data_IF_838497416385
#
_entry.id   IF_838497416385
#
_cell.length_a   1.000
_cell.length_b   1.000
_cell.length_c   1.000
_cell.angle_alpha   90.00
_cell.angle_beta   90.00
_cell.angle_gamma   90.00
#
_symmetry.space_group_name_H-M   'P 1'
#
loop_
_entity.id
_entity.type
_entity.pdbx_description
1 polymer ?
#
# COMPACT_ATOMS: atom_id res chain seq x y z
N UNK A 1 27.84 45.31 25.59
CA UNK A 1 27.94 44.19 26.13
C UNK A 1 27.15 43.46 26.26
N UNK A 2 26.17 42.62 25.23
CA UNK A 2 24.78 41.75 25.43
C UNK A 2 24.78 41.23 24.56
N UNK A 3 25.12 40.19 23.63
CA UNK A 3 24.75 39.47 22.68
C UNK A 3 23.59 38.59 23.07
N UNK A 4 22.23 38.48 23.13
CA UNK A 4 21.31 37.14 23.82
C UNK A 4 21.55 36.44 22.17
N UNK A 5 22.06 35.34 22.97
CA UNK A 5 21.93 33.77 21.96
C UNK A 5 20.52 33.68 22.20
N UNK A 6 19.77 33.37 20.90
CA UNK A 6 18.66 32.81 20.80
C UNK A 6 18.66 31.53 20.85
N UNK A 7 17.96 31.03 21.92
CA UNK A 7 18.34 29.63 22.57
C UNK A 7 17.30 28.65 21.12
N UNK A 8 18.48 27.45 20.49
CA UNK A 8 18.10 26.14 19.94
C UNK A 8 16.84 26.35 20.36
N UNK A 9 15.68 26.06 19.51
CA UNK A 9 14.34 25.36 19.57
C UNK A 9 14.52 24.21 19.07
N UNK A 10 14.31 23.08 20.46
CA UNK A 10 14.66 22.14 20.52
C UNK A 10 13.42 21.27 20.14
N UNK A 11 13.27 20.90 18.68
CA UNK A 11 11.95 20.36 18.20
C UNK A 11 11.63 19.11 18.23
N UNK A 12 10.82 18.60 18.97
CA UNK A 12 10.49 17.33 19.46
C UNK A 12 10.59 16.11 17.85
N UNK A 13 10.90 15.10 18.22
CA UNK A 13 11.05 13.82 17.19
C UNK A 13 9.01 14.00 16.04
N UNK A 14 8.46 14.38 16.70
CA UNK A 14 6.87 14.75 16.38
C UNK A 14 6.65 15.78 15.96
N UNK A 15 6.95 17.30 16.50
CA UNK A 15 6.88 18.31 15.54
C UNK A 15 7.80 18.22 14.54
N UNK A 16 8.97 17.44 13.80
CA UNK A 16 9.86 17.31 12.87
C UNK A 16 8.16 16.35 12.34
N UNK A 17 8.05 15.29 12.66
CA UNK A 17 6.65 14.36 11.71
C UNK A 17 5.78 15.05 11.21
N UNK A 18 5.29 15.57 12.20
CA UNK A 18 4.12 16.56 11.68
C UNK A 18 4.31 17.14 10.90
N UNK A 19 5.93 18.22 10.87
CA UNK A 19 5.72 19.47 9.77
C UNK A 19 6.38 18.39 8.27
N UNK A 20 6.96 17.44 8.49
CA UNK A 20 7.16 16.68 7.51
C UNK A 20 6.01 16.06 6.58
N UNK A 21 5.08 15.91 7.04
CA UNK A 21 3.49 15.00 7.14
C UNK A 21 3.16 15.99 5.92
N UNK A 22 3.22 17.34 7.10
CA UNK A 22 2.31 18.64 6.45
C UNK A 22 2.92 19.13 5.35
N UNK A 23 4.28 19.58 4.70
CA UNK A 23 4.99 19.47 3.85
C UNK A 23 4.61 18.65 2.79
N UNK A 24 5.15 17.23 2.85
CA UNK A 24 4.23 16.33 1.90
C UNK A 24 2.70 16.16 1.79
N UNK A 25 1.94 16.63 2.68
CA UNK A 25 0.55 17.09 2.45
C UNK A 25 -0.12 17.98 1.46
N UNK A 26 1.13 18.95 1.40
CA UNK A 26 1.06 20.28 0.68
C UNK A 26 1.51 20.09 -0.74
N UNK A 27 2.70 18.92 -0.60
CA UNK A 27 3.04 18.57 -2.37
C UNK A 27 2.07 17.97 -2.66
N UNK A 28 1.09 16.88 -1.97
CA UNK A 28 0.28 16.11 -2.59
C UNK A 28 -0.74 17.24 -3.13
N UNK A 29 -1.68 17.58 -2.16
CA UNK A 29 -2.07 18.99 -2.41
C UNK A 29 -2.24 19.83 -3.97
N UNK A 30 -0.51 20.14 -4.16
CA UNK A 30 -0.26 20.74 -5.43
C UNK A 30 -0.51 19.76 -6.57
N UNK A 31 0.19 18.53 -6.22
CA UNK A 31 -0.07 17.21 -7.00
C UNK A 31 -1.42 16.74 -7.57
N UNK A 32 -3.06 17.86 -7.92
CA UNK A 32 -4.04 17.76 -8.26
C UNK A 32 -4.19 16.73 -9.10
N UNK A 33 -3.59 16.32 -10.11
CA UNK A 33 -3.52 15.70 -11.14
C UNK A 33 -2.83 14.05 -10.41
N UNK A 34 -1.93 14.00 -9.64
CA UNK A 34 -1.46 12.60 -8.94
C UNK A 34 -2.88 11.96 -7.74
N UNK A 35 -3.65 13.00 -7.64
CA UNK A 35 -4.84 12.56 -6.35
C UNK A 35 -5.73 12.14 -6.89
N UNK A 36 -5.80 13.17 -8.49
CA UNK A 36 -7.03 12.92 -9.35
C UNK A 36 -6.75 11.52 -9.91
N UNK A 37 -6.00 11.10 -10.46
CA UNK A 37 -5.23 9.44 -11.32
C UNK A 37 -5.49 9.03 -10.36
N UNK A 38 -4.80 8.88 -9.06
CA UNK A 38 -4.88 8.31 -7.72
C UNK A 38 -6.06 8.15 -7.21
N UNK A 39 -7.47 8.44 -7.55
CA UNK A 39 -8.68 8.71 -6.84
C UNK A 39 -9.62 7.45 -8.24
N UNK A 40 -9.34 8.15 -9.48
CA UNK A 40 -9.77 7.84 -10.68
C UNK A 40 -9.76 7.22 -10.98
N UNK A 41 -8.35 6.19 -11.14
CA UNK A 41 -8.02 4.87 -12.07
C UNK A 41 -9.23 3.88 -10.80
N UNK A 42 -8.67 3.92 -9.45
CA UNK A 42 -9.48 2.54 -8.68
C UNK A 42 -11.07 3.41 -8.45
N UNK A 43 -11.64 4.37 -8.70
CA UNK A 43 -12.74 4.63 -9.27
C UNK A 43 -13.82 4.53 -10.55
N UNK A 44 -12.79 4.13 -11.47
CA UNK A 44 -13.26 3.68 -12.85
C UNK A 44 -13.43 2.09 -12.67
N UNK A 45 -12.67 1.36 -12.13
CA UNK A 45 -12.90 0.04 -11.68
C UNK A 45 -14.07 -0.03 -11.08
N UNK A 46 -14.65 0.44 -10.22
CA UNK A 46 -15.95 -0.06 -9.74
C UNK A 46 -16.98 0.35 -10.61
N UNK A 47 -16.85 1.57 -11.29
CA UNK A 47 -17.92 2.45 -12.51
C UNK A 47 -18.05 1.46 -13.88
N UNK A 48 -17.04 0.82 -14.30
CA UNK A 48 -16.31 -0.32 -15.88
C UNK A 48 -17.18 -1.47 -15.07
N UNK A 49 -16.79 -2.18 -14.00
CA UNK A 49 -17.62 -3.31 -13.42
C UNK A 49 -18.68 -3.60 -13.25
N UNK A 50 -19.14 -2.44 -12.44
CA UNK A 50 -20.88 -2.26 -12.68
C UNK A 50 -21.44 -1.97 -13.69
N UNK A 51 -20.91 -1.34 -15.07
CA UNK A 51 -21.60 -1.78 -16.46
C UNK A 51 -21.27 -3.12 -17.34
N UNK A 52 -20.10 -3.66 -16.71
CA UNK A 52 -19.92 -5.09 -17.21
C UNK A 52 -20.73 -5.91 -16.26
N UNK A 53 -21.33 -5.96 -14.77
CA UNK A 53 -21.90 -6.56 -14.83
C UNK A 53 -23.38 -6.28 -14.67
N UNK A 54 -23.69 -5.57 -15.27
CA UNK A 54 -24.99 -4.83 -15.84
C UNK A 54 -25.63 -5.98 -17.15
N UNK A 55 -24.72 -5.89 -17.99
CA UNK A 55 -23.95 -6.84 -19.38
C UNK A 55 -24.32 -8.19 -18.63
N UNK A 56 -23.43 -8.63 -17.97
CA UNK A 56 -22.88 -9.89 -17.63
C UNK A 56 -24.09 -10.11 -16.19
N UNK A 57 -24.68 -11.42 -16.54
CA UNK A 57 -25.74 -11.83 -15.72
C UNK A 57 -24.71 -12.29 -14.44
N UNK A 58 -24.23 -11.94 -13.46
CA UNK A 58 -23.53 -11.94 -12.67
C UNK A 58 -24.10 -12.55 -11.04
N UNK A 59 -25.66 -11.74 -11.70
CA UNK A 59 -26.05 -12.47 -10.77
C UNK A 59 -26.80 -13.95 -10.45
N UNK A 60 -26.27 -14.89 -11.74
CA UNK A 60 -26.69 -15.88 -11.68
C UNK A 60 -25.55 -16.78 -11.38
N UNK A 61 -24.40 -16.18 -10.92
CA UNK A 61 -23.26 -16.73 -10.27
C UNK A 61 -22.76 -16.83 -8.65
N UNK A 62 -23.65 -16.05 -7.97
CA UNK A 62 -23.92 -15.57 -6.41
C UNK A 62 -23.23 -14.80 -6.19
N UNK A 63 -22.16 -14.43 -6.73
CA UNK A 63 -21.39 -13.28 -6.60
C UNK A 63 -22.16 -11.95 -6.47
N UNK A 64 -21.91 -11.16 -5.54
CA UNK A 64 -21.88 -10.18 -5.03
C UNK A 64 -20.99 -8.68 -5.76
N UNK A 65 -20.87 -8.07 -6.72
CA UNK A 65 -20.45 -7.27 -7.81
C UNK A 65 -19.49 -6.42 -6.39
N UNK A 66 -20.02 -6.35 -5.17
CA UNK A 66 -19.18 -5.03 -4.66
C UNK A 66 -18.54 -5.82 -3.56
N UNK A 67 -18.10 -6.90 -3.58
CA UNK A 67 -17.48 -8.03 -2.90
C UNK A 67 -16.27 -8.62 -3.38
N UNK A 68 -16.45 -8.27 -4.53
CA UNK A 68 -15.31 -8.18 -5.61
C UNK A 68 -14.53 -7.06 -6.04
N UNK A 69 -14.91 -5.78 -6.19
CA UNK A 69 -14.72 -4.54 -6.54
C UNK A 69 -13.98 -3.98 -5.16
N UNK A 70 -14.45 -3.92 -4.01
CA UNK A 70 -13.87 -3.16 -2.95
C UNK A 70 -12.67 -3.64 -2.55
N UNK A 71 -12.45 -5.14 -2.75
CA UNK A 71 -10.72 -6.04 -2.17
C UNK A 71 -10.19 -5.65 -3.53
N UNK A 72 -11.03 -5.45 -4.47
CA UNK A 72 -9.74 -4.57 -5.44
C UNK A 72 -9.48 -3.50 -5.54
N UNK A 73 -10.42 -2.78 -5.24
CA UNK A 73 -9.82 -1.72 -5.14
C UNK A 73 -9.49 -1.01 -4.41
N UNK A 74 -9.36 -1.58 -2.85
CA UNK A 74 -8.37 -1.37 -1.99
C UNK A 74 -6.56 -2.19 -2.05
N UNK A 75 -7.09 -3.13 -2.77
CA UNK A 75 -5.60 -3.82 -3.72
C UNK A 75 -4.45 -2.83 -4.14
N UNK A 76 -5.01 -2.02 -4.72
CA UNK A 76 -5.00 -1.03 -6.22
C UNK A 76 -4.42 0.14 -5.05
N UNK A 77 -5.29 0.46 -4.57
CA UNK A 77 -4.63 2.07 -3.65
C UNK A 77 -3.72 1.73 -3.21
N UNK A 78 -3.12 0.01 -2.11
CA UNK A 78 -2.19 -0.29 -1.82
C UNK A 78 -1.00 -0.35 -2.98
N UNK A 79 -0.99 -0.88 -3.73
CA UNK A 79 0.06 -0.65 -4.93
C UNK A 79 0.69 0.80 -5.55
N UNK A 80 -0.49 1.52 -5.78
CA UNK A 80 -0.17 3.03 -6.24
C UNK A 80 0.08 3.30 -5.71
N UNK A 81 -0.48 3.50 -4.29
CA UNK A 81 -0.77 4.99 -3.91
C UNK A 81 0.67 4.56 -2.40
N UNK A 82 0.92 3.46 -2.00
CA UNK A 82 1.37 3.10 -1.07
C UNK A 82 2.85 2.47 -1.66
N UNK A 83 2.97 1.58 -2.56
CA UNK A 83 3.99 0.64 -2.91
C UNK A 83 5.17 1.45 -3.69
N UNK A 84 4.18 1.84 -5.29
CA UNK A 84 4.67 2.80 -6.42
C UNK A 84 5.57 3.95 -5.50
N UNK A 85 4.23 4.96 -5.14
CA UNK A 85 4.87 6.12 -4.44
C UNK A 85 6.51 6.09 -3.16
N UNK A 86 6.29 4.97 -2.18
CA UNK A 86 7.71 4.88 -1.96
C UNK A 86 8.56 4.29 -2.22
N UNK A 87 8.54 3.63 -3.31
CA UNK A 87 9.58 2.98 -3.94
C UNK A 87 10.11 4.69 -4.52
N UNK A 88 9.85 5.15 -5.06
CA UNK A 88 10.06 6.36 -5.47
C UNK A 88 10.42 7.83 -4.46
N UNK A 89 10.04 7.65 -3.57
CA UNK A 89 10.43 8.20 -2.75
C UNK A 89 11.31 8.19 -1.52
N UNK A 90 11.67 6.70 -1.62
CA UNK A 90 12.62 6.43 -0.90
C UNK A 90 14.07 6.58 -2.10
N UNK A 91 13.88 6.45 -3.19
CA UNK A 91 15.04 6.25 -4.62
C UNK A 91 15.48 7.78 -4.37
N UNK A 92 14.20 8.57 -4.49
CA UNK A 92 15.00 10.00 -4.55
C UNK A 92 15.45 10.52 -3.47
N UNK A 93 15.17 10.14 -2.38
CA UNK A 93 15.21 10.95 -1.00
C UNK A 93 17.08 10.17 -1.06
N UNK A 94 17.26 9.41 -1.24
CA UNK A 94 18.64 8.64 -1.11
C UNK A 94 19.46 9.14 -2.39
N UNK A 95 19.33 9.65 -3.25
CA UNK A 95 19.76 10.36 -4.48
C UNK A 95 20.40 11.33 -4.09
N UNK A 96 19.42 12.31 -3.22
CA UNK A 96 19.18 13.71 -2.54
C UNK A 96 20.30 13.66 -1.23
N UNK A 97 20.61 12.23 -0.74
CA UNK A 97 21.55 12.31 0.19
C UNK A 97 20.96 12.69 1.57
N UNK A 98 19.52 12.63 1.62
CA UNK A 98 18.73 13.27 2.83
C UNK A 98 18.85 12.44 3.81
N UNK A 99 18.56 11.09 3.75
CA UNK A 99 18.61 9.50 4.19
C UNK A 99 19.88 9.44 4.94
N UNK A 100 20.98 10.72 4.26
CA UNK A 100 22.40 9.96 4.84
C UNK A 100 22.39 11.02 5.78
N UNK A 101 22.23 12.47 5.72
CA UNK A 101 22.01 13.48 6.67
C UNK A 101 21.01 13.27 7.86
N UNK A 102 20.24 12.63 7.77
CA UNK A 102 19.49 11.87 8.95
C UNK A 102 19.73 11.33 9.94
N UNK A 103 20.99 10.50 9.37
CA UNK A 103 21.62 9.28 10.06
C UNK A 103 22.63 10.09 10.43
N UNK A 104 23.08 11.11 10.46
CA UNK A 104 23.96 12.20 10.95
C UNK A 104 23.57 12.56 12.35
N UNK A 105 22.23 12.58 12.58
CA UNK A 105 21.79 13.18 13.87
C UNK A 105 21.21 11.58 14.80
N UNK A 106 20.62 11.83 16.36
CA UNK A 106 20.42 10.65 17.22
C UNK A 106 19.44 9.49 16.55
N UNK A 107 18.95 9.56 15.32
CA UNK A 107 17.71 8.69 15.12
C UNK A 107 18.51 7.60 14.50
N UNK A 108 17.64 6.81 14.72
CA UNK A 108 18.21 5.24 14.35
C UNK A 108 17.48 4.84 13.09
N UNK A 109 18.06 4.19 12.18
CA UNK A 109 17.93 3.61 10.93
C UNK A 109 16.20 3.10 10.72
N UNK A 110 15.38 2.14 11.61
CA UNK A 110 14.32 2.22 11.15
C UNK A 110 13.42 3.20 11.46
N UNK A 111 13.89 4.37 12.56
CA UNK A 111 12.87 5.85 12.59
C UNK A 111 13.18 6.53 11.24
N UNK A 112 14.07 6.34 10.70
CA UNK A 112 13.91 7.55 9.59
C UNK A 112 13.25 6.58 8.20
N UNK A 113 13.30 4.99 8.05
CA UNK A 113 12.49 4.57 7.24
C UNK A 113 11.36 4.50 7.23
N UNK A 114 10.95 4.19 8.46
CA UNK A 114 9.77 4.57 9.14
C UNK A 114 9.02 5.91 9.24
N UNK A 115 9.57 6.99 9.69
CA UNK A 115 9.31 8.48 9.57
C UNK A 115 9.17 8.93 7.81
N UNK A 116 10.08 8.33 7.15
CA UNK A 116 9.90 8.56 5.77
C UNK A 116 8.55 8.13 5.18
N UNK A 117 8.06 7.05 5.57
CA UNK A 117 7.24 6.05 4.67
C UNK A 117 6.41 6.54 5.33
N UNK A 118 6.17 7.38 6.30
CA UNK A 118 4.70 7.83 7.13
C UNK A 118 3.85 8.77 6.33
N UNK A 119 3.95 9.63 5.17
CA UNK A 119 3.25 9.98 4.98
C UNK A 119 2.14 9.51 3.37
N UNK A 120 3.18 8.69 3.19
CA UNK A 120 2.38 7.86 2.04
C UNK A 120 2.07 6.75 2.74
N UNK A 121 1.99 6.16 3.34
CA UNK A 121 1.37 5.24 4.58
C UNK A 121 -0.29 6.14 5.25
N UNK A 122 0.11 7.29 5.28
CA UNK A 122 -1.44 8.20 5.65
C UNK A 122 -2.23 8.50 4.52
N UNK A 123 -1.65 8.56 3.43
CA UNK A 123 -2.00 9.11 2.62
C UNK A 123 -3.04 7.74 1.62
N UNK A 124 -2.39 6.37 1.95
CA UNK A 124 -2.93 5.25 1.22
C UNK A 124 -4.08 5.08 2.08
N UNK A 125 -3.73 5.28 3.64
CA UNK A 125 -4.62 4.93 4.64
C UNK A 125 -5.60 5.53 3.95
N UNK A 126 -6.07 6.82 4.05
CA UNK A 126 -7.23 7.96 3.74
C UNK A 126 -7.39 7.61 2.13
N UNK A 127 -7.36 7.20 1.74
CA UNK A 127 -7.19 6.86 0.09
C UNK A 127 -8.08 5.71 0.35
N UNK A 128 -7.59 3.95 1.16
CA UNK A 128 -8.44 3.18 1.23
C UNK A 128 -9.51 3.10 1.92
N UNK A 129 -9.58 3.97 3.33
CA UNK A 129 -10.66 4.51 3.49
C UNK A 129 -12.03 5.54 2.79
N UNK A 130 -11.33 6.41 1.87
CA UNK A 130 -12.12 7.26 0.93
C UNK A 130 -12.81 5.90 -0.05
N UNK A 131 -12.41 5.14 -0.63
CA UNK A 131 -12.59 4.20 -1.41
C UNK A 131 -13.78 3.24 -1.35
N UNK A 132 -13.68 2.36 0.06
CA UNK A 132 -14.19 1.61 1.12
C UNK A 132 -15.66 2.31 1.08
N UNK A 133 -15.75 3.70 1.76
CA UNK A 133 -16.70 4.53 1.83
C UNK A 133 -17.26 4.46 0.32
N UNK A 134 -16.56 5.16 -0.76
CA UNK A 134 -17.47 5.71 -1.66
C UNK A 134 -18.09 3.76 -2.60
N UNK A 135 -17.25 2.87 -2.28
CA UNK A 135 -18.17 1.90 -3.27
C UNK A 135 -18.94 1.08 -2.03
N UNK A 136 -19.42 1.55 -0.79
CA UNK A 136 -20.11 1.79 0.48
C UNK A 136 -21.50 2.13 -0.16
N UNK A 137 -21.20 3.39 -0.24
CA UNK A 137 -22.34 4.05 -1.29
C UNK A 137 -22.53 4.09 -2.41
N UNK A 138 -21.76 3.70 -3.19
CA UNK A 138 -22.33 3.50 -5.07
C UNK A 138 -22.69 2.34 -5.11
N UNK A 139 -22.64 1.30 -4.54
CA UNK A 139 -23.30 -0.28 -4.71
C UNK A 139 -23.53 -0.66 -3.29
N UNK A 140 -24.31 0.09 -2.69
CA UNK A 140 -25.19 -0.19 -1.88
C UNK A 140 -25.26 -1.34 -0.89
N UNK A 141 -23.69 -1.32 -0.44
CA UNK A 141 -23.02 -2.83 0.35
C UNK A 141 -23.50 -1.98 1.47
N UNK A 142 -24.04 -3.37 2.27
CA UNK A 142 -24.34 -3.30 3.59
C UNK A 142 -23.05 -3.32 3.89
N UNK A 143 -22.76 -3.12 5.72
CA UNK A 143 -21.67 -3.10 6.96
C UNK A 143 -20.96 -4.52 6.50
N UNK A 144 -19.69 -4.14 6.90
CA UNK A 144 -18.99 -5.49 7.12
C UNK A 144 -19.23 -6.55 7.88
N UNK A 145 -19.62 -7.71 7.67
CA UNK A 145 -19.78 -8.67 8.67
C UNK A 145 -18.79 -8.73 9.70
N UNK A 146 -17.77 -8.82 9.26
CA UNK A 146 -16.05 -8.94 10.10
C UNK A 146 -14.99 -7.53 10.05
N UNK A 147 -15.62 -6.66 10.21
CA UNK A 147 -14.72 -5.66 9.96
C UNK A 147 -13.43 -5.45 10.98
N UNK A 148 -13.04 -6.23 11.74
CA UNK A 148 -12.13 -6.56 12.29
C UNK A 148 -11.08 -6.77 11.09
N UNK A 149 -11.04 -8.19 9.96
CA UNK A 149 -10.56 -8.83 9.35
C UNK A 149 -10.40 -7.99 8.07
N UNK A 150 -11.47 -6.91 8.07
CA UNK A 150 -10.85 -5.85 7.01
C UNK A 150 -10.37 -4.86 7.28
N UNK A 151 -9.77 -4.35 8.64
CA UNK A 151 -9.00 -3.59 9.20
C UNK A 151 -7.74 -4.06 9.44
N UNK A 152 -7.52 -5.52 9.95
CA UNK A 152 -6.44 -6.10 10.07
C UNK A 152 -5.60 -6.26 8.63
N UNK A 153 -6.38 -6.79 7.43
CA UNK A 153 -6.11 -6.94 6.57
C UNK A 153 -5.33 -5.15 5.54
N UNK A 154 -5.98 -4.31 5.92
CA UNK A 154 -5.65 -2.92 5.30
C UNK A 154 -4.04 -2.56 6.11
N UNK A 155 -3.98 -2.62 7.41
CA UNK A 155 -2.94 -2.62 8.14
C UNK A 155 -2.02 -3.68 7.76
N UNK A 156 -1.96 -4.74 7.58
CA UNK A 156 -0.82 -5.85 7.05
C UNK A 156 -0.57 -5.58 5.96
N UNK A 157 -1.22 -4.88 4.50
CA UNK A 157 -1.57 -4.14 3.50
C UNK A 157 -0.47 -3.08 3.26
N UNK A 158 -0.33 -1.73 4.87
CA UNK A 158 0.16 -0.83 4.94
C UNK A 158 1.90 -1.00 4.68
N UNK A 159 1.82 -2.08 5.80
CA UNK A 159 2.93 -2.52 6.55
C UNK A 159 3.96 -3.56 5.16
N UNK A 160 3.21 -4.00 4.61
CA UNK A 160 4.04 -5.19 3.39
C UNK A 160 4.35 -3.86 2.37
N UNK A 161 3.07 -3.25 1.77
CA UNK A 161 3.82 -2.47 1.04
C UNK A 161 4.81 -1.92 1.31
N UNK A 162 4.62 -1.05 2.31
CA UNK A 162 6.03 -0.27 2.86
C UNK A 162 7.33 -0.85 2.90
N UNK A 163 7.20 -2.18 3.48
CA UNK A 163 8.52 -2.99 3.43
C UNK A 163 8.87 -3.16 2.26
N UNK A 164 8.31 -4.07 0.75
CA UNK A 164 8.37 -4.17 0.26
C UNK A 164 8.93 -3.26 -0.89
N UNK A 165 8.47 -1.92 -0.79
CA UNK A 165 8.54 -0.60 -1.24
C UNK A 165 9.95 -0.50 -1.13
N UNK A 166 10.69 -0.74 0.32
CA UNK A 166 11.70 -0.07 0.53
C UNK A 166 13.20 -1.35 0.19
N UNK A 167 12.47 -2.52 0.27
CA UNK A 167 12.98 -3.81 -0.39
C UNK A 167 13.58 -3.17 -1.96
N UNK A 168 12.36 -3.31 -2.85
CA UNK A 168 12.67 -2.94 -4.73
C UNK A 168 13.56 -1.32 -4.47
N UNK A 169 13.37 -0.12 -3.30
CA UNK A 169 14.19 0.82 -3.46
C UNK A 169 15.56 0.58 -3.54
N UNK A 170 16.00 -0.44 -2.30
CA UNK A 170 17.00 -0.76 -2.66
C UNK A 170 18.05 -1.42 -3.73
N UNK A 171 17.14 -1.77 -4.36
CA UNK A 171 17.95 -2.48 -5.75
C UNK A 171 17.54 -1.74 -6.54
N UNK A 172 16.46 -0.53 -6.87
CA UNK A 172 16.36 0.67 -7.72
C UNK A 172 17.89 1.36 -7.43
N UNK A 173 18.42 2.12 -8.79
CA UNK A 173 19.22 2.62 -8.60
C UNK A 173 19.14 4.42 -8.81
N UNK A 174 18.25 4.75 -9.74
CA UNK A 174 18.16 6.09 -10.02
C UNK A 174 16.35 6.56 -10.15
N UNK A 175 15.86 7.96 -9.69
CA UNK A 175 14.52 7.93 -9.75
C UNK A 175 13.55 7.72 -10.74
N UNK A 176 14.34 7.17 -12.14
CA UNK A 176 13.88 7.03 -13.73
C UNK A 176 13.46 5.76 -13.32
N UNK A 177 14.22 5.17 -12.91
CA UNK A 177 14.44 3.41 -12.71
C UNK A 177 13.14 2.61 -11.87
N UNK A 178 12.81 4.13 -10.92
CA UNK A 178 11.85 3.85 -9.70
C UNK A 178 10.40 3.96 -10.41
N UNK A 179 10.14 4.41 -11.22
CA UNK A 179 9.40 4.55 -12.67
C UNK A 179 8.94 2.37 -12.97
N UNK A 180 9.90 2.19 -13.17
CA UNK A 180 9.96 0.89 -14.30
C UNK A 180 10.33 -0.12 -13.14
N UNK A 181 11.28 -0.26 -12.23
CA UNK A 181 11.49 -1.33 -11.01
C UNK A 181 10.20 -2.03 -10.60
N UNK A 182 9.27 -0.96 -9.73
CA UNK A 182 7.94 -1.73 -9.27
C UNK A 182 7.28 -2.59 -10.15
N UNK A 183 6.76 -2.36 -11.37
CA UNK A 183 6.02 -2.49 -12.48
C UNK A 183 6.12 -4.33 -12.61
N UNK A 184 6.84 -5.19 -12.48
CA UNK A 184 7.11 -6.43 -12.21
C UNK A 184 5.79 -7.03 -11.52
N UNK A 185 6.25 -6.34 -10.08
CA UNK A 185 5.43 -7.02 -8.78
C UNK A 185 4.54 -5.98 -8.81
N UNK A 186 3.54 -4.97 -9.31
CA UNK A 186 2.44 -4.57 -9.35
C UNK A 186 1.65 -5.90 -9.98
N UNK A 187 2.14 -5.89 -12.04
CA UNK A 187 1.67 -6.61 -12.51
C UNK A 187 1.47 -8.09 -12.36
N UNK A 188 2.24 -8.75 -11.55
CA UNK A 188 2.29 -10.04 -10.78
C UNK A 188 1.19 -9.71 -9.96
N UNK A 189 1.11 -9.20 -8.82
CA UNK A 189 0.19 -8.80 -7.62
C UNK A 189 -0.92 -8.33 -8.35
N UNK A 190 -1.28 -7.87 -9.46
CA UNK A 190 -2.73 -7.36 -9.69
C UNK A 190 -2.83 -8.57 -10.60
N UNK A 191 -2.50 -9.51 -11.51
CA UNK A 191 -3.32 -10.44 -12.08
C UNK A 191 -2.99 -11.32 -11.01
N UNK A 192 -2.27 -12.04 -10.26
CA UNK A 192 -2.27 -13.05 -9.25
C UNK A 192 -2.98 -12.59 -8.13
N UNK A 193 -2.90 -11.79 -7.48
CA UNK A 193 -3.96 -11.80 -6.06
C UNK A 193 -5.38 -11.60 -6.11
N UNK A 194 -6.00 -12.03 -6.84
CA UNK A 194 -7.53 -12.30 -6.86
C UNK A 194 -8.15 -10.89 -6.91
N UNK A 195 -7.25 -9.62 -7.58
CA UNK A 195 -8.24 -8.86 -7.74
C UNK A 195 -9.23 -8.80 -8.96
N UNK A 196 -8.67 -9.35 -10.13
CA UNK A 196 -9.35 -9.14 -11.09
C UNK A 196 -10.12 -10.58 -11.69
N UNK A 197 -9.35 -11.39 -10.76
CA UNK A 197 -10.22 -12.98 -11.38
C UNK A 197 -10.20 -13.49 -10.03
N UNK A 198 -11.39 -13.75 -9.36
CA UNK A 198 -10.90 -14.49 -8.19
C UNK A 198 -10.16 -15.97 -8.37
N UNK A 199 -9.67 -16.27 -7.36
CA UNK A 199 -8.53 -17.42 -7.12
C UNK A 199 -9.35 -18.73 -7.29
N UNK A 200 -10.56 -18.69 -6.99
CA UNK A 200 -11.85 -19.67 -7.24
C UNK A 200 -12.40 -20.36 -8.65
N UNK A 201 -11.44 -19.18 -9.74
CA UNK A 201 -12.20 -19.80 -10.66
C UNK A 201 -10.39 -20.10 -11.83
N UNK A 202 -9.50 -19.72 -10.72
CA UNK A 202 -8.05 -20.69 -11.55
C UNK A 202 -7.93 -21.86 -11.28
N UNK A 203 -7.05 -22.30 -12.53
CA UNK A 203 -7.29 -23.89 -11.98
C UNK A 203 -6.09 -24.19 -11.07
N UNK A 204 -6.49 -25.46 -10.11
CA UNK A 204 -5.53 -25.33 -8.51
C UNK A 204 -3.87 -24.87 -8.77
N UNK A 205 -3.36 -25.46 -9.81
CA UNK A 205 -1.63 -25.11 -10.32
C UNK A 205 -1.24 -23.74 -9.73
N UNK A 206 -2.78 -22.89 -10.76
CA UNK A 206 -1.97 -21.54 -10.85
C UNK A 206 -2.90 -21.13 -9.65
N UNK A 207 -3.57 -21.44 -9.05
CA UNK A 207 -4.07 -21.22 -7.65
C UNK A 207 -3.18 -21.08 -6.27
N UNK A 208 -2.66 -21.89 -6.25
CA UNK A 208 -2.01 -22.33 -5.56
C UNK A 208 -0.09 -21.22 -5.31
N UNK A 209 0.21 -20.79 -6.27
CA UNK A 209 1.00 -20.13 -7.04
C UNK A 209 0.50 -18.48 -6.49
N UNK A 210 -1.01 -18.25 -6.76
CA UNK A 210 -1.74 -16.97 -6.47
C UNK A 210 -1.23 -16.64 -5.01
N UNK A 211 -1.89 -17.48 -4.25
CA UNK A 211 -2.09 -17.54 -2.82
C UNK A 211 -0.69 -16.88 -2.01
N UNK A 212 0.12 -17.88 -2.83
CA UNK A 212 1.84 -17.68 -2.03
C UNK A 212 2.12 -15.96 -2.39
N UNK A 213 1.36 -14.87 -3.61
CA UNK A 213 2.19 -13.93 -3.69
C UNK A 213 1.54 -12.86 -2.14
N UNK A 214 2.34 -11.77 -2.42
CA UNK A 214 2.20 -10.86 -1.45
C UNK A 214 1.05 -10.14 -0.73
N UNK A 215 0.76 -9.49 -2.01
CA UNK A 215 -0.59 -8.73 -1.76
C UNK A 215 -2.05 -9.79 -1.99
N UNK A 216 -1.81 -11.19 -2.24
CA UNK A 216 -3.19 -12.17 -1.87
C UNK A 216 -3.62 -11.86 -0.76
N UNK A 217 -2.94 -12.07 0.69
CA UNK A 217 -3.27 -12.24 1.69
C UNK A 217 -4.29 -11.02 2.07
N UNK A 218 -3.87 -9.75 1.86
CA UNK A 218 -4.54 -8.69 1.65
C UNK A 218 -5.76 -9.01 1.38
N UNK A 219 -5.86 -8.95 -0.25
CA UNK A 219 -7.04 -9.32 -0.94
C UNK A 219 -7.72 -10.41 -0.36
N UNK A 220 -7.78 -11.53 0.30
CA UNK A 220 -8.45 -12.36 1.14
C UNK A 220 -8.96 -11.89 2.21
N UNK A 221 -8.34 -10.99 3.02
CA UNK A 221 -8.57 -10.65 4.45
C UNK A 221 -9.80 -9.45 4.05
N UNK A 222 -9.54 -8.49 3.37
CA UNK A 222 -10.50 -7.49 2.54
C UNK A 222 -11.37 -7.91 2.37
N UNK A 223 -11.62 -8.88 1.14
CA UNK A 223 -12.86 -9.65 1.13
C UNK A 223 -13.62 -10.83 2.16
N UNK A 224 -12.85 -11.59 2.88
CA UNK A 224 -13.06 -12.09 3.61
C UNK A 224 -13.98 -11.15 4.67
N UNK A 225 -13.22 -10.37 5.39
CA UNK A 225 -14.00 -9.12 6.13
C UNK A 225 -15.34 -8.49 5.82
N UNK A 226 -15.54 -8.54 4.44
CA UNK A 226 -16.76 -7.83 4.01
C UNK A 226 -18.01 -9.28 3.77
N UNK A 227 -18.06 -10.32 2.90
CA UNK A 227 -18.48 -11.38 3.01
C UNK A 227 -18.69 -12.11 4.37
N UNK A 228 -17.57 -12.23 5.41
CA UNK A 228 -17.94 -12.93 6.76
C UNK A 228 -17.49 -14.97 6.44
N UNK A 229 -17.15 -15.14 5.29
CA UNK A 229 -17.68 -16.60 5.04
C UNK A 229 -15.90 -16.84 5.49
N UNK A 230 -15.09 -16.13 5.50
CA UNK A 230 -13.32 -16.77 5.96
C UNK A 230 -13.32 -17.25 7.31
N UNK A 231 -12.73 -18.59 7.20
CA UNK A 231 -12.52 -19.42 8.29
C UNK A 231 -11.90 -18.92 8.88
N UNK A 232 -11.46 -19.47 9.93
CA UNK A 232 -10.21 -18.63 11.24
C UNK A 232 -8.95 -19.53 10.26
N UNK A 233 -9.08 -20.51 9.92
CA UNK A 233 -7.88 -21.17 9.46
C UNK A 233 -7.28 -20.39 8.17
N UNK A 234 -8.08 -20.10 7.62
CA UNK A 234 -7.83 -19.22 6.43
C UNK A 234 -7.15 -18.20 6.92
N UNK A 235 -7.99 -17.05 7.12
CA UNK A 235 -7.65 -15.90 8.03
C UNK A 235 -6.15 -16.22 8.54
N UNK A 236 -5.86 -16.98 9.56
CA UNK A 236 -4.89 -17.43 10.24
C UNK A 236 -3.83 -17.25 8.73
N UNK A 237 -3.96 -18.47 7.86
CA UNK A 237 -2.98 -18.45 6.67
C UNK A 237 -2.55 -17.41 5.92
N UNK A 238 -3.63 -16.57 6.05
CA UNK A 238 -3.25 -15.38 4.94
C UNK A 238 -2.43 -14.16 5.79
N UNK A 239 -3.11 -13.99 6.88
CA UNK A 239 -1.59 -13.38 8.15
C UNK A 239 -1.01 -13.62 7.88
N UNK A 240 -0.25 -15.30 8.09
CA UNK A 240 0.63 -15.93 7.90
C UNK A 240 1.42 -15.95 7.13
N UNK A 241 0.69 -15.73 5.84
CA UNK A 241 1.43 -15.62 4.61
C UNK A 241 1.98 -13.82 4.53
N UNK A 242 1.30 -12.37 4.67
CA UNK A 242 1.48 -11.62 4.70
C UNK A 242 2.80 -11.34 5.97
N UNK A 243 2.71 -11.64 7.16
CA UNK A 243 3.98 -11.55 7.83
C UNK A 243 5.09 -12.18 7.45
N UNK A 244 5.02 -13.36 6.72
CA UNK A 244 6.44 -14.16 6.03
C UNK A 244 6.85 -13.23 5.08
N UNK A 245 5.98 -12.77 4.33
CA UNK A 245 6.44 -11.65 3.54
C UNK A 245 7.29 -10.49 4.35
N UNK A 246 6.14 -10.10 5.01
CA UNK A 246 6.86 -8.91 5.53
C UNK A 246 8.16 -8.89 6.52
N UNK A 247 8.62 -10.13 6.82
CA UNK A 247 9.77 -10.62 7.49
C UNK A 247 10.25 -10.55 6.26
N UNK A 248 10.65 -11.33 5.13
CA UNK A 248 11.38 -11.12 3.87
C UNK A 248 11.60 -10.20 3.21
N UNK A 249 10.80 -8.99 3.55
CA UNK A 249 11.03 -7.54 2.75
C UNK A 249 11.96 -7.01 4.03
N UNK A 250 11.89 -6.99 4.87
CA UNK A 250 12.82 -6.76 6.02
C UNK A 250 14.22 -7.06 6.19
N UNK A 251 14.08 -8.21 6.12
CA UNK A 251 15.32 -8.91 5.84
C UNK A 251 16.23 -8.61 4.50
N UNK A 252 14.99 -8.39 3.54
CA UNK A 252 15.78 -7.98 1.93
C UNK A 252 16.38 -6.48 2.52
N UNK A 253 15.54 -5.50 3.05
CA UNK A 253 15.77 -4.35 3.02
C UNK A 253 17.55 -4.35 4.27
N UNK A 254 17.26 -5.46 4.87
CA UNK A 254 18.49 -5.00 6.10
C UNK A 254 19.97 -5.81 5.31
N UNK A 255 19.57 -6.44 4.04
CA UNK A 255 20.62 -7.01 3.41
C UNK A 255 20.97 -6.19 2.78
N UNK A 256 20.53 -5.52 1.99
CA UNK A 256 20.67 -5.04 0.85
C UNK A 256 20.55 -3.37 0.47
N UNK A 257 19.86 -2.84 1.54
CA UNK A 257 19.78 -1.76 1.91
C UNK A 257 20.61 -0.56 1.68
N UNK A 258 21.55 -0.25 0.68
CA UNK A 258 22.84 0.30 0.81
C UNK A 258 22.39 1.91 1.02
N UNK A 259 22.70 2.57 1.50
CA UNK A 259 22.63 4.24 2.20
C UNK A 259 23.15 5.52 1.21
N UNK A 260 24.12 4.35 0.25
CA UNK A 260 24.76 5.01 -0.47
C UNK A 260 24.42 5.30 -1.65
N UNK A 261 24.12 6.79 -2.71
CA UNK A 261 23.89 6.52 -3.93
C UNK A 261 24.67 5.01 -4.72
N UNK A 262 24.17 4.47 -5.43
CA UNK A 262 24.54 3.54 -6.23
C UNK A 262 24.92 4.41 -7.96
N UNK A 263 26.46 4.81 -8.22
CA UNK A 263 26.84 5.04 -9.00
C UNK A 263 27.01 4.34 -10.03
#
# INVERSE_FOLDING_TARGET
MSTVVKGVALTTPLSRMTALARAELTLLGRTRGALVAALFVPLVMPVSVRSAAEEMDLAGAGLNTGTLVLPAAVGFSLLFAVYSVLVGSFVVRREELVLKRLRTGELRDVEILAGSALPAVLTGLVQCLLLAAGCSVLLDLSAPSAPQLSVLGLLLGLVLCAALAAATASLTRTGESAQVTPMPLLLVSMMGSGMFVPLELLPDKLASVCELLPLTPVVTLVRGGWTGDLSGYEALGAVATAVAWTVLAVFAVRRWFRWEPRR
#
